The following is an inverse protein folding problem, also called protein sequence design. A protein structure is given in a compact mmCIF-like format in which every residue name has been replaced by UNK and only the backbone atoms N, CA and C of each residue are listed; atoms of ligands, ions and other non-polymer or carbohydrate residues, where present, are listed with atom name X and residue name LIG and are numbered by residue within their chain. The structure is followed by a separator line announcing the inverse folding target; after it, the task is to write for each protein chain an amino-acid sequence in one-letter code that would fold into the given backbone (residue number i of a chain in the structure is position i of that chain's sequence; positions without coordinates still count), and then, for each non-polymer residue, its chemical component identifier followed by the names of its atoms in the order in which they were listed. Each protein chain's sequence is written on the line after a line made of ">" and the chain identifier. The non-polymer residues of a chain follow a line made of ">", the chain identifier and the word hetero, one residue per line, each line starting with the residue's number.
data_IF_172192361883
#
_entry.id   IF_172192361883
#
_cell.length_a   1.000
_cell.length_b   1.000
_cell.length_c   1.000
_cell.angle_alpha   90.00
_cell.angle_beta   90.00
_cell.angle_gamma   90.00
#
_symmetry.space_group_name_H-M   'P 1'
#
loop_
_entity.id
_entity.type
_entity.pdbx_description
1 polymer ?
#
# COMPACT_ATOMS: atom_id res chain seq x y z
N UNK A 1 -11.37 -4.41 -15.00
CA UNK A 1 -9.77 -4.92 -14.33
C UNK A 1 -10.45 -6.04 -13.32
N UNK A 2 -9.75 -7.68 -13.81
CA UNK A 2 -9.88 -8.64 -13.00
C UNK A 2 -8.91 -8.28 -11.82
N UNK A 3 -9.28 -9.44 -10.45
CA UNK A 3 -7.80 -9.45 -9.52
C UNK A 3 -6.58 -9.47 -10.39
N UNK A 4 -6.45 -10.61 -11.15
CA UNK A 4 -4.87 -11.09 -11.82
C UNK A 4 -4.21 -9.68 -12.20
N UNK A 5 -4.89 -9.12 -13.55
CA UNK A 5 -4.81 -8.07 -13.91
C UNK A 5 -4.28 -6.91 -12.78
N UNK A 6 -4.74 -6.33 -11.99
CA UNK A 6 -4.08 -5.59 -10.74
C UNK A 6 -3.09 -6.24 -9.93
N UNK A 7 -2.96 -7.38 -9.84
CA UNK A 7 -1.69 -8.18 -9.09
C UNK A 7 -0.58 -8.65 -10.17
N UNK A 8 -0.72 -8.41 -11.35
CA UNK A 8 0.42 -8.02 -12.55
C UNK A 8 1.11 -6.90 -12.58
N UNK A 9 -0.04 -5.98 -12.78
CA UNK A 9 0.51 -4.19 -12.45
C UNK A 9 1.35 -3.95 -11.38
N UNK A 10 0.60 -4.38 -10.40
CA UNK A 10 1.14 -4.26 -8.85
C UNK A 10 2.59 -5.09 -8.62
N UNK A 11 3.30 -5.89 -9.06
CA UNK A 11 3.86 -6.95 -8.58
C UNK A 11 5.13 -6.26 -9.44
N UNK A 12 4.53 -5.92 -11.39
CA UNK A 12 5.81 -5.27 -12.18
C UNK A 12 5.99 -4.33 -11.52
N UNK A 13 5.43 -3.23 -10.82
CA UNK A 13 6.30 -1.92 -10.60
C UNK A 13 7.02 -2.68 -9.12
N UNK A 14 6.83 -3.35 -8.15
CA UNK A 14 7.37 -4.05 -6.82
C UNK A 14 8.46 -4.20 -7.61
N UNK A 15 8.42 -5.04 -8.39
CA UNK A 15 9.86 -6.09 -8.91
C UNK A 15 10.33 -5.72 -9.75
N UNK A 16 10.09 -4.22 -10.63
CA UNK A 16 11.05 -3.78 -11.64
C UNK A 16 11.33 -2.24 -11.79
N UNK A 17 10.71 -1.99 -10.72
CA UNK A 17 10.57 0.00 -10.72
C UNK A 17 10.94 -0.17 -9.33
N UNK A 18 11.14 1.32 -9.57
CA UNK A 18 11.52 2.68 -8.31
C UNK A 18 10.95 1.87 -6.87
N UNK A 19 10.00 1.13 -6.47
CA UNK A 19 9.35 0.46 -5.60
C UNK A 19 10.33 0.19 -4.63
N UNK A 20 11.59 -0.83 -5.29
CA UNK A 20 12.09 -2.05 -4.74
C UNK A 20 12.57 -1.51 -3.02
N UNK A 21 13.01 -0.02 -2.71
CA UNK A 21 13.84 0.52 -1.52
C UNK A 21 12.38 1.20 -0.38
N UNK A 22 11.36 1.15 -0.70
CA UNK A 22 10.56 0.82 0.09
C UNK A 22 9.26 -0.01 0.58
N UNK A 23 9.23 -0.95 -0.86
CA UNK A 23 8.56 -2.33 0.24
C UNK A 23 9.29 -3.60 -1.02
N UNK A 24 8.93 -4.83 -0.23
CA UNK A 24 9.13 -6.04 -0.87
C UNK A 24 8.54 -7.13 -0.74
N UNK A 25 7.74 -7.31 -1.49
CA UNK A 25 6.81 -8.30 -1.63
C UNK A 25 7.67 -9.95 -0.98
N UNK A 26 6.82 -10.07 0.39
CA UNK A 26 6.78 -10.94 1.94
C UNK A 26 5.99 -12.23 1.15
N UNK A 27 4.45 -11.97 1.28
CA UNK A 27 3.86 -13.47 0.77
C UNK A 27 2.32 -13.19 -0.08
N UNK A 28 1.95 -14.04 -0.71
CA UNK A 28 1.13 -13.94 -1.12
C UNK A 28 0.23 -14.97 -0.92
N UNK A 29 -0.96 -14.86 -0.21
CA UNK A 29 -1.78 -15.67 -0.09
C UNK A 29 -3.26 -15.74 -0.66
N UNK A 30 -4.01 -16.97 -0.73
CA UNK A 30 -5.46 -16.96 -2.23
C UNK A 30 -6.33 -15.61 -1.79
N UNK A 31 -6.20 -14.76 -0.78
CA UNK A 31 -6.71 -13.31 -0.45
C UNK A 31 -6.18 -12.63 0.03
N UNK A 32 -5.04 -12.49 0.39
CA UNK A 32 -4.16 -11.42 1.15
C UNK A 32 -2.71 -11.53 0.07
N UNK A 33 -2.65 -9.78 0.05
CA UNK A 33 -0.90 -9.70 -0.16
C UNK A 33 -0.23 -9.18 0.79
N UNK A 34 0.89 -9.49 1.40
CA UNK A 34 2.04 -8.58 2.30
C UNK A 34 3.10 -8.06 1.75
N UNK A 35 3.09 -7.00 1.79
CA UNK A 35 4.57 -6.03 1.44
C UNK A 35 5.50 -5.83 2.85
N UNK A 36 6.45 -6.27 2.76
CA UNK A 36 7.87 -5.58 3.71
C UNK A 36 8.16 -4.76 3.67
N UNK A 37 7.80 -3.62 4.89
CA UNK A 37 8.19 -2.01 4.36
C UNK A 37 9.90 -1.90 4.76
N UNK A 38 10.87 -1.68 4.37
CA UNK A 38 12.13 -1.44 4.10
C UNK A 38 12.91 0.08 4.38
N UNK A 39 13.25 0.07 5.01
CA UNK A 39 14.74 -1.06 5.53
C UNK A 39 13.55 -2.11 6.72
N UNK A 40 14.68 -3.00 6.80
CA UNK A 40 13.69 -3.84 8.07
C UNK A 40 14.27 -3.17 9.56
N UNK A 41 13.26 -3.56 10.39
CA UNK A 41 12.18 -4.04 10.61
C UNK A 41 11.10 -3.45 10.50
N UNK A 42 11.26 -2.28 9.68
CA UNK A 42 10.17 -1.27 9.26
C UNK A 42 8.74 -1.51 8.72
N UNK A 43 8.45 -2.61 9.35
CA UNK A 43 6.78 -3.03 9.36
C UNK A 43 6.29 -4.04 7.96
N UNK A 44 5.13 -4.14 7.52
CA UNK A 44 4.38 -4.25 6.90
C UNK A 44 2.99 -3.69 5.95
N UNK A 45 2.89 -3.65 4.96
CA UNK A 45 1.53 -3.56 3.98
C UNK A 45 1.15 -4.88 3.96
N UNK A 46 -0.58 -4.87 4.50
CA UNK A 46 -1.34 -6.02 4.11
C UNK A 46 -2.28 -5.87 3.49
N UNK A 47 -2.92 -5.95 2.35
CA UNK A 47 -4.17 -5.81 1.27
C UNK A 47 -5.13 -7.18 1.35
N UNK A 48 -6.06 -7.18 1.95
CA UNK A 48 -7.10 -8.37 1.46
C UNK A 48 -8.59 -8.36 0.30
N UNK A 49 -8.67 -9.20 -0.37
CA UNK A 49 -10.08 -8.68 -0.86
C UNK A 49 -10.96 -10.02 -1.02
N UNK A 50 -12.05 -9.94 -0.84
CA UNK A 50 -12.54 -11.35 -0.87
C UNK A 50 -13.56 -11.83 -2.21
N UNK A 51 -14.10 -13.24 -2.32
CA UNK A 51 -13.99 -13.83 -3.49
C UNK A 51 -15.50 -12.89 -4.35
N UNK A 52 -16.12 -12.11 -3.37
CA UNK A 52 -17.30 -11.30 -3.95
C UNK A 52 -16.66 -9.91 -4.87
N UNK A 53 -15.30 -9.82 -4.62
CA UNK A 53 -15.11 -8.52 -5.38
C UNK A 53 -15.17 -8.77 -7.13
N UNK A 54 -15.61 -7.24 -7.84
CA UNK A 54 -15.33 -6.04 -6.95
C UNK A 54 -16.48 -5.40 -6.50
N UNK A 55 -17.78 -6.61 -6.11
CA UNK A 55 -18.40 -5.78 -5.09
C UNK A 55 -17.96 -5.42 -3.81
N UNK A 56 -17.31 -6.26 -2.91
CA UNK A 56 -16.87 -6.03 -1.83
C UNK A 56 -15.23 -5.17 -2.26
N UNK A 57 -15.26 -4.16 -1.44
CA UNK A 57 -14.07 -3.18 -1.54
C UNK A 57 -12.96 -4.02 -0.76
N UNK A 58 -11.79 -4.09 -1.22
CA UNK A 58 -10.47 -4.45 -0.33
C UNK A 58 -10.26 -3.81 0.82
N UNK A 59 -9.50 -4.58 1.92
CA UNK A 59 -9.24 -4.22 3.22
C UNK A 59 -7.71 -3.68 3.03
N UNK A 60 -6.85 -2.91 3.89
CA UNK A 60 -5.85 -2.43 3.87
C UNK A 60 -5.69 -2.16 5.11
N UNK A 61 -3.98 -2.18 5.35
CA UNK A 61 -3.66 -2.04 6.78
C UNK A 61 -1.89 -1.57 6.27
N UNK A 62 -1.59 -0.52 6.97
CA UNK A 62 0.15 -0.36 7.16
C UNK A 62 0.16 -0.50 8.48
N UNK A 63 1.31 -1.36 8.82
CA UNK A 63 1.87 -1.50 10.48
C UNK A 63 3.91 -0.92 10.24
N UNK A 64 3.60 -0.33 10.84
CA UNK A 64 5.35 0.34 11.32
C UNK A 64 5.95 -0.44 12.79
N UNK A 65 6.57 -1.12 12.12
CA UNK A 65 7.45 -1.63 13.84
C UNK A 65 8.37 -0.55 14.24
N UNK A 66 8.96 -0.69 15.42
CA UNK A 66 10.02 0.26 16.24
C UNK A 66 11.21 -0.49 15.75
N UNK A 67 12.61 -0.17 15.80
CA UNK A 67 13.83 -0.58 16.31
C UNK A 67 14.15 -1.94 16.96
N UNK A 68 13.23 -2.38 18.04
CA UNK A 68 13.05 -3.87 18.68
C UNK A 68 12.10 -4.24 18.03
N UNK A 69 11.38 -4.24 16.49
CA UNK A 69 10.61 -4.90 15.99
C UNK A 69 9.17 -5.21 16.32
N UNK A 70 8.92 -4.22 17.22
CA UNK A 70 7.53 -4.35 18.05
C UNK A 70 6.55 -3.45 17.33
N UNK A 71 5.29 -3.44 17.80
CA UNK A 71 4.19 -2.85 16.69
C UNK A 71 4.87 -0.99 17.30
N UNK A 72 4.53 -0.39 16.37
CA UNK A 72 4.44 1.23 16.87
C UNK A 72 3.15 1.98 17.13
N UNK A 73 2.94 1.45 18.37
CA UNK A 73 1.78 1.58 19.02
C UNK A 73 0.96 3.26 19.03
N UNK A 74 1.42 3.95 18.19
CA UNK A 74 1.31 5.65 18.48
C UNK A 74 0.73 6.21 16.69
N UNK A 75 0.83 5.29 16.00
CA UNK A 75 0.65 5.87 14.79
C UNK A 75 -0.35 4.73 14.07
N UNK A 76 -1.11 3.82 14.58
CA UNK A 76 -2.24 2.60 14.10
C UNK A 76 -3.28 4.04 13.13
N UNK A 77 -2.89 4.57 12.58
CA UNK A 77 -3.50 5.66 11.72
C UNK A 77 -4.42 4.68 10.52
N UNK A 78 -6.01 4.76 11.36
CA UNK A 78 -7.00 4.78 10.13
C UNK A 78 -7.04 6.09 9.51
N UNK A 79 -7.06 5.88 8.62
CA UNK A 79 -7.43 6.35 7.40
C UNK A 79 -8.85 6.17 6.70
N UNK A 80 -9.83 6.26 6.84
CA UNK A 80 -11.36 6.41 6.44
C UNK A 80 -11.13 7.06 4.84
N UNK A 81 -10.20 6.28 4.23
CA UNK A 81 -10.54 6.42 2.70
C UNK A 81 -10.59 5.48 2.30
N UNK A 82 -11.73 5.76 1.40
CA UNK A 82 -12.49 4.53 0.74
C UNK A 82 -11.98 4.53 -0.70
N UNK A 83 -11.40 3.68 -0.43
CA UNK A 83 -10.61 2.43 -1.60
C UNK A 83 -11.70 1.61 -2.58
N UNK A 84 -11.71 1.44 -4.13
CA UNK A 84 -12.22 0.89 -4.57
C UNK A 84 -12.06 -0.40 -5.07
N UNK A 85 -10.40 -0.75 -5.32
CA UNK A 85 -9.75 -1.52 -6.11
C UNK A 85 -8.76 -1.73 -5.15
N UNK A 86 -8.45 -3.00 -5.64
CA UNK A 86 -6.23 -4.14 -5.33
C UNK A 86 -5.72 -2.66 -5.12
N UNK A 87 -5.29 -2.10 -6.36
CA UNK A 87 -4.46 -1.13 -6.78
C UNK A 87 -4.33 0.27 -6.09
N UNK A 88 -6.00 0.53 -5.90
CA UNK A 88 -5.95 1.79 -4.78
C UNK A 88 -5.63 1.73 -3.64
N UNK A 89 -6.03 0.31 -2.89
CA UNK A 89 -5.17 -0.10 -1.50
C UNK A 89 -3.55 -0.19 -1.85
N UNK A 90 -2.81 -0.68 -2.86
CA UNK A 90 -1.41 -0.78 -2.57
C UNK A 90 -1.05 0.90 -2.64
N UNK A 91 -1.90 1.62 -3.65
CA UNK A 91 -1.41 3.23 -3.89
C UNK A 91 -1.06 3.57 -2.14
N UNK A 92 -2.72 3.83 -1.57
CA UNK A 92 -2.44 4.13 -0.46
C UNK A 92 -1.60 4.03 0.40
N UNK A 93 -1.11 2.57 0.52
CA UNK A 93 -0.02 2.05 1.42
C UNK A 93 1.12 2.37 1.04
N UNK A 94 1.91 2.51 -0.17
CA UNK A 94 2.84 3.04 -0.52
C UNK A 94 2.97 4.40 -0.12
N UNK A 95 1.95 5.65 -0.43
CA UNK A 95 1.92 6.64 -0.05
C UNK A 95 2.27 6.96 1.05
N UNK A 96 1.54 6.56 2.02
CA UNK A 96 1.84 6.39 3.78
C UNK A 96 3.27 5.97 4.10
N UNK A 97 3.52 5.12 3.21
CA UNK A 97 5.05 4.56 3.96
C UNK A 97 5.66 5.70 3.30
N UNK A 98 5.78 6.06 1.87
CA UNK A 98 6.42 7.76 1.32
C UNK A 98 6.46 8.44 2.35
N UNK A 99 5.46 8.92 2.86
CA UNK A 99 5.04 10.03 3.65
C UNK A 99 5.86 9.83 5.20
N UNK A 100 5.55 8.59 5.51
CA UNK A 100 6.07 8.14 6.79
C UNK A 100 7.94 8.27 6.56
N UNK A 101 8.46 7.97 5.72
CA UNK A 101 9.80 8.13 5.66
C UNK A 101 10.37 9.53 5.26
N UNK A 102 9.54 10.46 4.57
CA UNK A 102 10.24 11.95 3.87
C UNK A 102 10.09 11.69 2.97
N UNK A 103 10.17 10.82 2.29
CA UNK A 103 10.64 10.01 0.83
C UNK A 103 9.36 10.39 -0.47
N UNK A 104 9.57 10.60 -2.07
CA UNK A 104 9.17 11.61 -2.67
C UNK A 104 8.15 9.88 -2.94
N UNK A 105 7.06 10.32 -3.65
CA UNK A 105 6.57 8.90 -4.40
C UNK A 105 6.71 8.61 -5.48
N UNK A 106 7.16 7.06 -5.90
CA UNK A 106 7.33 6.78 -6.56
C UNK A 106 6.81 6.69 -7.95
N UNK A 107 7.34 7.40 -8.84
CA UNK A 107 6.50 8.00 -10.22
C UNK A 107 5.41 6.24 -11.04
N UNK A 108 6.10 5.81 -10.92
CA UNK A 108 5.58 4.26 -11.49
C UNK A 108 4.62 4.08 -11.11
N UNK A 109 4.17 4.38 -9.23
CA UNK A 109 3.33 3.96 -8.48
C UNK A 109 2.22 4.77 -8.87
N UNK A 110 2.50 6.11 -9.31
CA UNK A 110 2.02 7.09 -9.58
C UNK A 110 1.04 6.98 -11.05
N UNK A 111 1.74 6.23 -11.62
CA UNK A 111 1.19 6.08 -12.71
C UNK A 111 0.10 4.97 -13.33
N UNK A 112 0.35 3.94 -11.78
CA UNK A 112 -0.71 2.92 -11.62
C UNK A 112 -2.35 3.68 -11.65
N UNK A 113 -2.54 4.64 -10.86
CA UNK A 113 -3.43 5.36 -11.12
C UNK A 113 -3.35 6.90 -10.70
N UNK A 114 -2.92 7.51 -11.54
CA UNK A 114 -3.02 8.96 -11.37
C UNK A 114 -4.04 10.04 -10.85
N UNK A 115 -5.03 9.74 -11.10
CA UNK A 115 -6.63 10.19 -10.41
C UNK A 115 -6.85 10.14 -9.51
N UNK A 116 -6.42 8.45 -8.62
CA UNK A 116 -6.79 8.71 -7.39
C UNK A 116 -5.51 9.13 -6.44
N UNK A 117 -4.61 8.92 -7.01
CA UNK A 117 -3.26 9.75 -6.41
C UNK A 117 -2.99 11.04 -5.99
N UNK A 118 -3.78 12.04 -7.39
CA UNK A 118 -4.37 13.05 -6.76
C UNK A 118 -5.03 13.59 -5.75
N UNK A 119 -6.32 12.57 -5.74
CA UNK A 119 -7.35 12.86 -4.97
C UNK A 119 -6.70 12.47 -3.53
N UNK A 120 -5.67 11.49 -3.43
CA UNK A 120 -5.29 10.92 -2.07
C UNK A 120 -4.52 12.14 -1.37
N UNK A 121 -3.79 12.64 -2.10
CA UNK A 121 -3.14 13.93 -1.55
C UNK A 121 -3.81 15.11 -1.10
N UNK A 122 -5.53 15.28 -1.72
CA UNK A 122 -6.21 16.08 -1.00
C UNK A 122 -6.42 15.25 0.20
N UNK A 123 -6.91 14.24 0.29
CA UNK A 123 -7.45 13.45 1.26
C UNK A 123 -7.01 13.71 2.44
N UNK A 124 -5.53 13.39 2.27
CA UNK A 124 -4.76 13.15 3.64
C UNK A 124 -3.88 14.71 4.01
N UNK A 125 -3.83 15.65 2.78
CA UNK A 125 -3.57 17.01 3.62
C UNK A 125 -3.93 17.66 4.40
N UNK A 126 -4.68 16.99 5.41
CA UNK A 126 -5.41 17.60 6.54
C UNK A 126 -5.37 16.61 7.64
N UNK A 127 -4.57 15.73 7.71
CA UNK A 127 -5.27 14.56 8.62
C UNK A 127 -3.47 13.71 9.23
N UNK A 128 -2.44 14.61 9.32
CA UNK A 128 -1.43 14.01 9.53
C UNK A 128 -0.29 14.75 9.61
#
# INVERSE_FOLDING_TARGET
>A
MTVQEELDRIFYVVHHCTCRHLLSLNKILSRCIIFDILPNPGGYCLIRYLPTYPLTKPKWTVLFRDTTGRKRSKNDTYYPINIKSITEAFIISVFIVARCFGVKMPPDIIKLNPIFFNDLKIMISGKL
#
